data_IF_194013114018
#
_entry.id   IF_194013114018
#
_cell.length_a   1.000
_cell.length_b   1.000
_cell.length_c   1.000
_cell.angle_alpha   90.00
_cell.angle_beta   90.00
_cell.angle_gamma   90.00
#
_symmetry.space_group_name_H-M   'P 1'
#
loop_
_entity.id
_entity.type
_entity.pdbx_description
1 polymer ?
#
# COMPACT_ATOMS: atom_id res chain seq x y z
N UNK A 1 -44.43 4.47 -4.79
CA UNK A 1 -45.27 5.34 -5.26
C UNK A 1 -45.19 5.61 -4.13
N UNK A 2 -44.56 6.40 -3.63
CA UNK A 2 -45.13 7.59 -2.42
C UNK A 2 -44.98 8.95 -2.30
N UNK A 3 -45.47 10.36 -3.36
CA UNK A 3 -45.13 11.37 -3.14
C UNK A 3 -45.97 11.79 -1.83
N UNK A 4 -45.07 12.64 -0.80
CA UNK A 4 -45.08 13.40 0.20
C UNK A 4 -45.21 14.70 -0.53
N UNK A 5 -46.45 15.24 -0.04
CA UNK A 5 -47.02 16.47 -0.04
C UNK A 5 -46.06 17.18 0.83
N UNK A 6 -45.13 17.69 0.81
CA UNK A 6 -44.76 18.93 1.55
C UNK A 6 -45.22 20.49 1.72
N UNK A 7 -46.41 20.92 2.25
CA UNK A 7 -47.27 22.05 2.52
C UNK A 7 -46.30 23.30 2.89
N UNK A 8 -46.53 24.26 2.24
CA UNK A 8 -45.77 24.68 2.61
C UNK A 8 -46.33 25.72 3.51
N UNK A 9 -45.82 26.19 4.93
CA UNK A 9 -45.58 26.73 6.00
C UNK A 9 -44.43 27.95 5.98
N UNK A 10 -45.68 29.06 5.23
CA UNK A 10 -44.94 30.30 5.57
C UNK A 10 -45.04 31.23 7.15
N UNK A 11 -43.82 30.80 7.98
CA UNK A 11 -43.68 31.56 9.18
C UNK A 11 -43.13 32.69 8.67
N UNK A 12 -43.51 33.69 8.80
CA UNK A 12 -43.37 35.22 9.33
C UNK A 12 -42.73 35.72 10.64
N UNK A 13 -41.30 36.46 10.15
CA UNK A 13 -40.65 37.25 10.49
C UNK A 13 -40.94 36.82 12.21
N UNK A 14 -39.18 36.56 12.63
CA UNK A 14 -38.44 37.24 13.44
C UNK A 14 -37.36 37.54 13.48
N UNK A 15 -37.15 38.32 13.44
CA UNK A 15 -35.47 39.48 13.03
C UNK A 15 -34.60 39.20 14.68
N UNK A 16 -34.25 37.66 14.61
CA UNK A 16 -33.34 37.52 15.93
C UNK A 16 -31.52 38.16 15.46
N UNK A 17 -31.45 39.30 15.40
CA UNK A 17 -30.75 40.02 15.22
C UNK A 17 -29.57 40.42 16.14
N UNK A 18 -29.39 39.10 17.14
CA UNK A 18 -28.07 38.61 18.16
C UNK A 18 -27.18 38.05 17.70
N UNK A 19 -25.88 38.53 16.61
CA UNK A 19 -24.93 37.95 16.71
C UNK A 19 -24.51 37.65 18.10
N UNK A 20 -24.32 36.22 18.00
CA UNK A 20 -23.60 35.48 19.15
C UNK A 20 -21.97 35.96 18.52
N UNK A 21 -20.99 36.55 18.88
CA UNK A 21 -19.66 36.82 18.09
C UNK A 21 -18.67 35.46 18.83
N UNK A 22 -18.94 34.45 18.00
CA UNK A 22 -18.13 33.57 18.38
C UNK A 22 -18.28 32.14 18.12
N UNK A 23 -19.48 31.92 17.32
CA UNK A 23 -19.86 30.70 17.01
C UNK A 23 -19.63 30.34 15.68
N UNK A 24 -19.08 30.89 14.62
CA UNK A 24 -18.60 30.73 13.32
C UNK A 24 -17.25 30.44 13.32
N UNK A 25 -16.51 30.60 14.48
CA UNK A 25 -15.08 30.17 14.37
C UNK A 25 -14.85 28.56 14.92
N UNK A 26 -15.79 28.33 15.84
CA UNK A 26 -16.39 26.66 16.14
C UNK A 26 -16.54 26.22 14.88
N UNK A 27 -17.10 26.28 14.19
CA UNK A 27 -17.83 25.46 12.90
C UNK A 27 -16.90 24.91 12.33
N UNK A 28 -15.63 26.29 12.35
CA UNK A 28 -14.98 25.80 11.05
C UNK A 28 -13.87 25.39 11.37
N UNK A 29 -13.49 25.52 12.20
CA UNK A 29 -12.26 24.45 13.15
C UNK A 29 -12.72 23.04 13.21
N UNK A 30 -13.83 22.82 13.52
CA UNK A 30 -14.53 20.93 13.60
C UNK A 30 -14.54 21.17 12.27
N UNK A 31 -14.84 21.12 11.31
CA UNK A 31 -14.65 20.86 9.70
C UNK A 31 -13.45 20.77 9.17
N UNK A 32 -12.19 21.94 9.14
CA UNK A 32 -11.29 21.53 9.66
C UNK A 32 -10.58 20.20 9.78
N UNK A 33 -10.86 19.83 11.37
CA UNK A 33 -10.14 18.41 12.11
C UNK A 33 -11.25 17.44 11.60
N UNK A 34 -12.37 17.53 11.07
CA UNK A 34 -12.93 16.45 10.46
C UNK A 34 -12.43 16.18 8.80
N UNK A 35 -11.91 16.94 7.99
CA UNK A 35 -11.36 17.04 7.12
C UNK A 35 -9.60 16.31 7.19
N UNK A 36 -8.79 16.52 8.30
CA UNK A 36 -7.63 16.48 8.07
C UNK A 36 -8.05 14.78 8.53
N UNK A 37 -8.53 14.83 9.60
CA UNK A 37 -8.99 13.31 10.06
C UNK A 37 -9.23 11.75 8.54
N UNK A 38 -10.18 12.43 7.77
CA UNK A 38 -10.25 12.25 6.33
C UNK A 38 -9.02 12.19 5.63
N UNK A 39 -8.66 12.67 5.67
CA UNK A 39 -6.97 13.02 5.03
C UNK A 39 -6.22 11.56 5.59
N UNK A 40 -6.33 11.64 6.41
CA UNK A 40 -5.63 10.57 7.25
C UNK A 40 -6.09 9.33 6.95
N UNK A 41 -7.22 8.83 7.48
CA UNK A 41 -7.54 7.32 7.17
C UNK A 41 -7.44 7.30 5.33
N UNK A 42 -7.42 7.89 4.51
CA UNK A 42 -6.84 8.24 3.10
C UNK A 42 -5.78 7.20 3.08
N UNK A 43 -4.50 8.09 3.63
CA UNK A 43 -3.40 7.91 3.54
C UNK A 43 -3.04 6.29 4.69
N UNK A 44 -3.95 6.24 5.43
CA UNK A 44 -3.79 4.85 5.89
C UNK A 44 -4.39 3.88 5.00
N UNK A 45 -5.30 3.97 4.06
CA UNK A 45 -5.85 2.84 3.22
C UNK A 45 -4.93 2.80 2.08
N UNK A 46 -4.38 3.89 1.52
CA UNK A 46 -3.43 3.89 0.67
C UNK A 46 -1.96 2.73 1.51
N UNK A 47 -1.45 2.91 2.56
CA UNK A 47 -0.18 2.25 3.02
C UNK A 47 -0.71 1.25 2.99
N UNK A 48 -1.83 0.43 3.46
CA UNK A 48 -2.90 -1.04 3.49
C UNK A 48 -2.53 -1.15 1.87
N UNK A 49 -2.84 -1.10 1.16
CA UNK A 49 -3.00 -1.43 -0.39
C UNK A 49 -1.60 -1.22 -0.60
N UNK A 50 -0.58 -0.64 -0.41
CA UNK A 50 0.84 -1.01 -1.03
C UNK A 50 1.67 -1.70 0.02
N UNK A 51 1.51 -2.21 1.34
CA UNK A 51 1.60 -3.64 2.07
C UNK A 51 1.25 -4.67 1.87
N UNK A 52 -0.03 -5.11 1.06
CA UNK A 52 -1.13 -5.70 0.32
C UNK A 52 -0.21 -6.50 -0.99
N UNK A 53 -0.04 -5.25 -1.66
CA UNK A 53 0.77 -5.11 -3.21
C UNK A 53 2.37 -5.89 -2.72
N UNK A 54 2.81 -5.32 -1.83
CA UNK A 54 4.48 -5.75 -1.51
C UNK A 54 4.25 -7.49 -0.75
N UNK A 55 3.85 -7.91 -0.18
CA UNK A 55 2.67 -9.04 0.41
C UNK A 55 3.12 -9.90 -0.66
N UNK A 56 2.22 -9.34 -1.62
CA UNK A 56 1.75 -10.78 -2.96
C UNK A 56 3.29 -11.05 -3.74
N UNK A 57 3.57 -9.99 -3.81
CA UNK A 57 5.05 -9.76 -4.40
C UNK A 57 6.51 -10.96 -3.93
N UNK A 58 6.40 -10.30 -2.20
CA UNK A 58 7.35 -11.87 -1.63
C UNK A 58 6.96 -13.20 -1.94
N UNK A 59 5.34 -13.59 -1.62
CA UNK A 59 4.64 -14.86 -1.95
C UNK A 59 5.31 -15.04 -3.01
N UNK A 60 5.24 -14.54 -4.51
CA UNK A 60 5.35 -14.99 -6.01
C UNK A 60 6.76 -15.12 -5.55
N UNK A 61 8.10 -14.52 -4.94
CA UNK A 61 9.30 -14.35 -5.08
C UNK A 61 9.96 -15.55 -4.09
N UNK A 62 8.84 -16.19 -3.05
CA UNK A 62 9.03 -17.37 -2.47
C UNK A 62 8.80 -18.92 -3.45
N UNK A 63 7.80 -18.55 -3.81
CA UNK A 63 7.10 -19.27 -4.63
C UNK A 63 8.49 -19.85 -6.13
N UNK A 64 8.65 -18.94 -6.93
CA UNK A 64 10.10 -18.78 -7.98
C UNK A 64 11.06 -19.41 -7.22
N UNK A 65 11.81 -19.03 -6.31
CA UNK A 65 12.80 -19.67 -5.35
C UNK A 65 12.67 -21.02 -4.71
N UNK A 66 11.68 -21.58 -4.39
CA UNK A 66 11.14 -23.14 -4.22
C UNK A 66 11.40 -23.81 -5.73
N UNK A 67 10.56 -23.68 -6.98
CA UNK A 67 10.73 -23.56 -7.81
C UNK A 67 12.42 -24.26 -8.57
N UNK A 68 12.92 -23.06 -8.11
CA UNK A 68 14.62 -23.14 -9.02
C UNK A 68 15.46 -23.49 -7.86
N UNK A 69 15.42 -23.72 -6.68
CA UNK A 69 15.87 -24.40 -6.09
C UNK A 69 16.78 -25.39 -5.91
N UNK A 70 15.68 -26.18 -6.45
CA UNK A 70 16.12 -28.12 -6.71
C UNK A 70 16.96 -28.09 -7.92
N UNK A 71 17.05 -27.15 -8.73
CA UNK A 71 17.12 -27.14 -10.14
C UNK A 71 18.98 -26.99 -10.11
N UNK A 72 19.16 -25.99 -9.03
CA UNK A 72 20.37 -25.38 -8.85
C UNK A 72 21.10 -26.37 -8.05
N UNK A 73 20.62 -26.75 -7.04
CA UNK A 73 21.09 -27.87 -6.08
C UNK A 73 21.32 -29.21 -6.84
N UNK A 74 20.76 -29.78 -7.88
CA UNK A 74 20.97 -30.62 -8.45
C UNK A 74 22.12 -30.16 -9.42
N UNK A 75 22.49 -29.18 -9.76
CA UNK A 75 23.39 -28.87 -10.59
C UNK A 75 22.65 -28.49 -12.16
N UNK A 76 21.52 -28.45 -12.19
CA UNK A 76 20.93 -28.61 -13.54
C UNK A 76 20.78 -27.25 -13.67
N UNK A 77 20.67 -26.94 -15.09
CA UNK A 77 20.73 -25.44 -15.74
C UNK A 77 18.73 -25.33 -16.06
N UNK A 78 18.17 -24.55 -16.53
CA UNK A 78 16.93 -24.04 -16.93
C UNK A 78 17.31 -23.69 -18.18
N UNK A 79 16.47 -24.49 -19.08
CA UNK A 79 16.34 -24.37 -20.40
C UNK A 79 15.83 -22.64 -21.06
N UNK A 80 15.51 -22.57 -22.40
CA UNK A 80 15.57 -21.15 -22.19
C UNK A 80 14.02 -20.79 -22.03
N UNK A 81 12.80 -21.48 -22.41
CA UNK A 81 11.67 -20.90 -21.83
C UNK A 81 11.56 -20.93 -20.68
N UNK A 82 11.91 -22.27 -19.68
CA UNK A 82 11.94 -21.97 -18.03
C UNK A 82 13.02 -20.55 -17.62
N UNK A 83 13.68 -19.99 -18.25
CA UNK A 83 14.92 -18.63 -18.00
C UNK A 83 13.72 -17.55 -18.06
N UNK A 84 12.71 -17.58 -19.60
CA UNK A 84 11.88 -16.43 -19.79
C UNK A 84 10.87 -16.30 -18.65
N UNK A 85 10.69 -17.63 -18.68
CA UNK A 85 9.24 -17.41 -17.11
C UNK A 85 9.99 -17.25 -16.05
N UNK A 86 11.27 -18.05 -15.64
CA UNK A 86 11.77 -17.12 -14.32
C UNK A 86 12.02 -15.23 -14.06
N UNK A 87 12.27 -14.95 -15.41
CA UNK A 87 13.05 -13.67 -15.49
C UNK A 87 11.51 -12.90 -15.56
N UNK A 88 10.53 -13.30 -15.92
CA UNK A 88 9.09 -12.46 -16.17
C UNK A 88 8.35 -12.62 -14.68
N UNK A 89 8.47 -13.70 -13.69
CA UNK A 89 8.13 -13.83 -12.50
C UNK A 89 9.45 -12.65 -11.94
N UNK A 90 10.68 -12.57 -12.21
CA UNK A 90 11.22 -11.64 -11.25
C UNK A 90 11.35 -9.94 -11.37
N UNK A 91 10.74 -9.91 -12.66
CA UNK A 91 10.28 -8.52 -12.72
C UNK A 91 9.00 -7.86 -12.03
N UNK A 92 7.93 -9.19 -12.11
CA UNK A 92 6.94 -8.75 -11.39
C UNK A 92 7.52 -8.62 -9.70
N UNK A 93 8.41 -9.17 -9.23
CA UNK A 93 8.72 -9.30 -7.69
C UNK A 93 9.22 -7.95 -7.35
N UNK A 94 9.99 -7.74 -8.62
CA UNK A 94 11.26 -6.50 -8.61
C UNK A 94 9.91 -5.07 -8.73
N UNK A 95 8.66 -5.50 -8.80
CA UNK A 95 7.81 -4.22 -9.71
C UNK A 95 8.22 -3.24 -10.69
N UNK A 96 7.90 -2.25 -10.82
CA UNK A 96 7.24 -1.23 -11.87
C UNK A 96 8.78 -0.17 -11.67
N UNK A 97 9.66 0.02 -10.87
CA UNK A 97 10.90 0.70 -10.31
C UNK A 97 12.25 -0.29 -10.43
N UNK A 98 11.66 -1.48 -10.73
CA UNK A 98 13.10 -2.26 -10.24
C UNK A 98 13.57 -3.37 -11.69
N UNK A 99 12.24 -3.62 -12.56
CA UNK A 99 11.55 -4.56 -13.47
C UNK A 99 13.01 -4.04 -14.58
N UNK A 100 13.10 -3.29 -14.79
CA UNK A 100 13.96 -2.65 -15.72
C UNK A 100 15.47 -2.93 -15.73
N UNK A 101 15.89 -3.46 -14.16
CA UNK A 101 17.27 -3.88 -14.39
C UNK A 101 17.09 -6.16 -14.25
N UNK A 102 15.82 -6.45 -13.94
CA UNK A 102 15.87 -7.76 -13.74
C UNK A 102 16.33 -8.32 -15.48
N UNK A 103 17.02 -9.01 -15.34
CA UNK A 103 17.45 -9.99 -16.90
C UNK A 103 18.82 -9.18 -17.23
N UNK A 104 19.23 -8.10 -16.76
CA UNK A 104 19.98 -7.31 -18.01
C UNK A 104 21.63 -7.75 -18.53
N UNK A 105 21.69 -8.74 -17.06
CA UNK A 105 23.43 -9.87 -17.29
C UNK A 105 22.71 -11.13 -18.03
N UNK A 106 21.80 -11.62 -18.46
CA UNK A 106 21.51 -12.72 -19.22
C UNK A 106 21.44 -13.01 -19.99
N UNK A 107 22.73 -13.86 -20.48
CA UNK A 107 23.07 -14.55 -22.09
C UNK A 107 22.52 -15.25 -22.34
N UNK A 108 21.27 -15.33 -22.95
CA UNK A 108 20.51 -15.91 -23.41
C UNK A 108 21.62 -16.70 -24.58
N UNK A 109 22.25 -16.75 -25.09
CA UNK A 109 23.00 -17.24 -25.78
C UNK A 109 23.98 -18.42 -25.33
N UNK A 110 24.24 -18.17 -24.10
CA UNK A 110 25.23 -19.50 -23.31
C UNK A 110 24.60 -20.33 -23.49
N UNK A 111 22.79 -20.01 -23.10
CA UNK A 111 22.10 -20.84 -22.37
C UNK A 111 21.48 -21.89 -23.91
N UNK A 112 21.39 -21.27 -24.31
CA UNK A 112 21.23 -21.77 -26.11
C UNK A 112 22.49 -22.94 -26.37
N UNK A 113 23.80 -22.63 -25.45
CA UNK A 113 25.53 -22.54 -26.47
C UNK A 113 25.43 -24.68 -25.49
N UNK A 114 24.52 -24.70 -24.50
CA UNK A 114 24.76 -25.71 -24.02
C UNK A 114 24.69 -26.13 -21.90
N UNK A 115 24.76 -27.02 -21.66
CA UNK A 115 24.38 -27.31 -20.26
C UNK A 115 25.28 -26.85 -19.28
N UNK A 116 26.48 -26.67 -19.88
CA UNK A 116 27.18 -25.85 -18.56
C UNK A 116 27.15 -24.61 -18.84
N UNK A 117 26.85 -23.57 -19.37
CA UNK A 117 25.94 -22.07 -19.57
C UNK A 117 24.79 -21.76 -19.16
N UNK A 118 23.87 -23.13 -19.01
CA UNK A 118 22.49 -23.34 -18.64
C UNK A 118 22.86 -23.48 -16.93
N UNK A 119 23.80 -23.96 -16.52
CA UNK A 119 23.69 -24.51 -14.96
C UNK A 119 24.28 -22.61 -14.57
N UNK A 120 24.98 -22.33 -15.36
CA UNK A 120 25.60 -20.83 -14.86
C UNK A 120 24.85 -19.48 -14.52
N UNK A 121 24.17 -19.14 -15.92
CA UNK A 121 22.95 -18.52 -16.17
C UNK A 121 22.00 -18.59 -14.79
N UNK A 122 21.38 -19.69 -14.67
CA UNK A 122 20.56 -20.16 -13.62
C UNK A 122 20.97 -20.05 -12.41
N UNK A 123 22.38 -20.38 -11.92
CA UNK A 123 22.79 -19.93 -10.99
C UNK A 123 23.15 -18.34 -10.41
N UNK A 124 23.18 -17.39 -11.30
CA UNK A 124 23.26 -16.01 -11.24
C UNK A 124 22.18 -15.83 -11.26
N UNK A 125 21.03 -15.89 -12.18
CA UNK A 125 19.49 -15.22 -11.62
C UNK A 125 18.95 -15.75 -10.16
N UNK A 126 19.64 -17.43 -10.09
CA UNK A 126 18.88 -17.61 -8.64
C UNK A 126 19.77 -16.71 -7.38
N UNK A 127 20.42 -16.39 -7.78
CA UNK A 127 21.42 -15.38 -6.46
C UNK A 127 20.91 -14.07 -6.86
N UNK A 128 20.58 -13.59 -7.68
CA UNK A 128 19.93 -12.39 -8.06
C UNK A 128 18.22 -12.28 -7.46
N UNK A 129 17.39 -13.51 -7.38
CA UNK A 129 16.52 -13.49 -6.95
C UNK A 129 16.26 -13.71 -5.34
N UNK A 130 17.21 -14.44 -5.17
CA UNK A 130 17.37 -14.27 -3.15
C UNK A 130 17.85 -12.71 -3.17
N UNK A 131 18.59 -11.90 -3.46
CA UNK A 131 18.37 -10.40 -3.66
C UNK A 131 17.49 -9.81 -3.56
N UNK A 132 16.25 -9.78 -4.51
CA UNK A 132 15.39 -9.20 -4.75
C UNK A 132 14.53 -9.64 -3.85
N UNK A 133 14.19 -10.58 -3.44
CA UNK A 133 13.52 -11.47 -1.71
C UNK A 133 13.65 -10.78 -0.55
N UNK A 134 15.29 -10.33 -0.60
CA UNK A 134 15.67 -9.68 0.61
C UNK A 134 15.31 -8.54 0.80
N UNK A 135 15.42 -8.01 -0.31
CA UNK A 135 15.05 -6.34 -0.62
C UNK A 135 13.62 -5.78 -0.61
N UNK A 136 12.75 -7.01 -1.44
CA UNK A 136 11.25 -6.57 -0.79
C UNK A 136 10.93 -6.89 0.20
N UNK A 137 11.85 -7.83 1.11
CA UNK A 137 10.74 -7.89 2.76
C UNK A 137 11.44 -6.63 3.91
N UNK A 138 12.43 -6.09 3.21
CA UNK A 138 13.04 -4.51 3.89
C UNK A 138 12.01 -3.91 3.53
N UNK A 139 11.26 -3.74 1.67
CA UNK A 139 10.57 -3.14 1.92
C UNK A 139 9.09 -3.29 2.58
N UNK A 140 8.77 -4.41 2.63
CA UNK A 140 7.81 -4.84 3.55
C UNK A 140 7.74 -4.50 5.11
N UNK A 141 8.73 -4.52 5.60
CA UNK A 141 8.83 -3.84 6.88
C UNK A 141 9.21 -2.50 7.49
N UNK A 142 9.61 -1.91 5.67
CA UNK A 142 9.35 -0.70 6.77
C UNK A 142 7.96 -0.11 5.99
N UNK A 143 7.16 -0.45 5.04
CA UNK A 143 6.01 -0.26 4.66
C UNK A 143 4.65 -0.32 6.21
N UNK A 144 4.51 -1.91 6.45
CA UNK A 144 4.22 -1.99 7.89
C UNK A 144 5.12 -0.80 9.45
N UNK A 145 5.84 -0.29 9.07
CA UNK A 145 6.76 0.93 10.11
C UNK A 145 5.80 2.04 10.13
N UNK A 146 5.69 2.46 8.56
CA UNK A 146 4.92 3.51 8.10
C UNK A 146 3.42 3.68 8.60
N UNK A 147 2.68 2.58 8.03
CA UNK A 147 1.67 2.32 7.93
C UNK A 147 1.21 2.23 9.48
N UNK A 148 1.91 1.59 10.61
CA UNK A 148 1.58 1.62 11.63
C UNK A 148 1.85 2.75 12.62
N UNK A 149 2.83 4.23 12.51
CA UNK A 149 2.99 5.30 12.91
C UNK A 149 1.70 6.03 12.33
N UNK A 150 1.07 5.54 11.00
CA UNK A 150 -0.13 6.54 10.64
C UNK A 150 -1.24 6.47 11.28
N UNK A 151 -1.56 5.31 11.90
CA UNK A 151 -2.91 4.37 12.56
C UNK A 151 -2.47 4.29 13.99
N UNK A 152 -1.82 4.45 14.35
CA UNK A 152 -0.89 5.60 16.25
C UNK A 152 -1.44 6.90 15.92
N UNK A 153 -0.81 7.97 14.94
CA UNK A 153 -0.92 8.79 14.75
C UNK A 153 -2.71 9.40 14.96
N UNK A 154 -3.13 8.64 13.75
CA UNK A 154 -5.07 8.78 13.46
C UNK A 154 -5.55 8.72 15.57
N UNK A 155 -5.42 7.47 15.56
CA UNK A 155 -5.92 6.57 16.61
C UNK A 155 -6.08 7.81 17.72
N UNK A 156 -5.02 8.83 18.15
CA UNK A 156 -4.41 9.52 19.32
C UNK A 156 -5.13 11.24 19.08
N UNK A 157 -5.40 11.38 17.61
CA UNK A 157 -5.94 12.55 16.96
C UNK A 157 -7.85 12.17 16.88
N UNK A 158 -7.90 10.88 16.66
CA UNK A 158 -9.58 10.75 16.72
C UNK A 158 -9.83 10.62 18.08
N UNK A 159 -9.55 10.29 18.99
CA UNK A 159 -9.57 9.91 20.72
C UNK A 159 -9.58 11.91 21.36
N UNK A 160 -8.61 12.64 20.87
CA UNK A 160 -8.28 14.19 21.44
C UNK A 160 -9.70 14.91 21.15
N UNK A 161 -10.08 14.38 19.45
CA UNK A 161 -11.08 15.20 18.77
C UNK A 161 -12.65 14.71 19.65
N UNK A 162 -12.73 13.27 19.92
CA UNK A 162 -13.70 12.55 20.46
C UNK A 162 -13.84 13.29 21.89
N UNK A 163 -12.97 13.50 23.05
CA UNK A 163 -12.96 14.13 24.61
C UNK A 163 -13.06 15.62 24.20
N UNK A 164 -12.83 16.63 23.00
CA UNK A 164 -13.26 17.78 22.45
C UNK A 164 -14.85 17.71 22.43
N UNK A 165 -15.31 17.22 21.47
CA UNK A 165 -16.73 17.02 21.50
C UNK A 165 -17.59 16.85 22.54
N UNK A 166 -17.12 15.74 23.16
CA UNK A 166 -17.98 15.34 24.38
C UNK A 166 -17.56 16.85 25.62
N UNK A 167 -16.72 17.47 25.41
CA UNK A 167 -16.84 18.61 26.56
C UNK A 167 -17.41 19.90 25.97
N UNK A 168 -17.38 20.14 24.96
CA UNK A 168 -18.57 20.66 23.68
C UNK A 168 -20.17 20.44 23.82
N UNK A 169 -20.72 18.95 24.12
CA UNK A 169 -21.87 18.86 24.35
C UNK A 169 -22.01 18.91 26.01
N UNK A 170 -21.47 19.32 27.22
CA UNK A 170 -21.67 19.04 28.51
C UNK A 170 -21.85 20.48 28.27
N UNK A 171 -21.01 21.31 27.28
CA UNK A 171 -21.39 22.28 27.81
C UNK A 171 -22.69 23.47 26.98
N UNK A 172 -23.25 23.07 26.50
CA UNK A 172 -24.78 22.75 25.45
C UNK A 172 -26.05 22.51 26.47
N UNK A 173 -25.35 21.62 27.86
CA UNK A 173 -26.48 21.40 28.41
C UNK A 173 -26.94 21.28 29.50
#
# INVERSE_FOLDING_TARGET
LFALHLEDASVEGTRLTDAVPGGLDESETATAEIADLRQEEAEIVEADAEAEDLGERVDLAEELTETVEPVVTEGAGLDVASMKLLLTGMRRVAGPRAKHLVGRDVKMESISAGVSGRREQTRIQFESLKDTLKAAWEAIKAAFKKAWAKIKTWYIKTFDASKKLKARAEKIR
#
